data_IF_553315091982
#
_entry.id   IF_553315091982
#
_cell.length_a   1.000
_cell.length_b   1.000
_cell.length_c   1.000
_cell.angle_alpha   90.00
_cell.angle_beta   90.00
_cell.angle_gamma   90.00
#
_symmetry.space_group_name_H-M   'P 1'
#
loop_
_entity.id
_entity.type
_entity.pdbx_description
1 polymer ?
#
# COMPACT_ATOMS: atom_id res chain seq x y z
N UNK A 1 14.16 6.80 -1.05
CA UNK A 1 12.99 7.10 -0.02
C UNK A 1 11.70 6.55 -0.60
N UNK A 2 10.65 5.43 0.54
CA UNK A 2 9.70 5.24 0.09
C UNK A 2 8.55 6.50 0.49
N UNK A 3 7.18 6.10 -0.90
CA UNK A 3 6.71 7.87 -0.82
C UNK A 3 5.37 7.23 -0.69
N UNK A 4 4.76 7.36 0.18
CA UNK A 4 3.69 7.38 0.67
C UNK A 4 2.79 8.04 0.56
N UNK A 5 1.37 8.43 -0.65
CA UNK A 5 0.47 8.80 -1.41
C UNK A 5 -0.89 8.69 -0.92
N UNK A 6 -1.33 9.77 -0.29
CA UNK A 6 -2.74 9.77 -0.46
C UNK A 6 -3.92 8.92 -1.54
N UNK A 7 -4.52 8.09 -1.37
CA UNK A 7 -5.33 7.56 -2.59
C UNK A 7 -5.98 8.63 -2.66
N UNK A 8 -6.25 8.51 -3.94
CA UNK A 8 -6.97 9.15 -5.16
C UNK A 8 -8.59 9.15 -5.20
N UNK A 9 -9.22 9.57 -5.16
CA UNK A 9 -10.59 9.39 -5.34
C UNK A 9 -10.69 9.21 -6.93
N UNK A 10 -11.23 8.06 -7.81
CA UNK A 10 -11.20 8.43 -9.12
C UNK A 10 -12.76 8.28 -9.63
N UNK A 11 -13.59 8.19 -8.99
CA UNK A 11 -14.68 8.52 -8.75
C UNK A 11 -15.30 9.98 -8.58
N UNK A 12 -15.18 10.48 -7.96
CA UNK A 12 -14.95 11.96 -7.43
C UNK A 12 -14.15 12.65 -8.71
N UNK A 13 -13.44 12.59 -9.70
CA UNK A 13 -12.44 12.85 -10.19
C UNK A 13 -12.65 12.49 -11.36
N UNK A 14 -13.62 11.47 -11.97
CA UNK A 14 -13.74 10.94 -13.56
C UNK A 14 -15.19 10.78 -13.11
N UNK A 15 -16.56 11.79 -13.48
CA UNK A 15 -17.86 11.26 -13.65
C UNK A 15 -18.46 10.88 -14.77
N UNK A 16 -18.51 9.76 -14.52
CA UNK A 16 -19.65 8.87 -15.63
C UNK A 16 -18.45 7.89 -16.27
N UNK A 17 -17.49 8.07 -15.75
CA UNK A 17 -16.72 6.64 -16.29
C UNK A 17 -16.54 5.39 -15.81
N UNK A 18 -17.31 4.09 -16.53
CA UNK A 18 -17.33 2.89 -16.15
C UNK A 18 -16.59 2.48 -14.81
N UNK A 19 -17.63 1.47 -13.92
CA UNK A 19 -16.82 1.31 -12.63
C UNK A 19 -15.55 0.65 -12.86
N UNK A 20 -15.79 -0.36 -14.45
CA UNK A 20 -14.25 -1.31 -14.63
C UNK A 20 -13.10 -0.59 -14.88
N UNK A 21 -13.34 0.32 -15.59
CA UNK A 21 -12.18 1.39 -14.98
C UNK A 21 -11.46 1.90 -13.89
N UNK A 22 -12.82 2.67 -13.23
CA UNK A 22 -12.02 3.00 -11.70
C UNK A 22 -11.31 1.97 -11.34
N UNK A 23 -11.71 0.73 -11.37
CA UNK A 23 -11.59 -0.32 -10.54
C UNK A 23 -10.03 -0.85 -10.87
N UNK A 24 -10.03 -0.49 -12.35
CA UNK A 24 -8.28 -0.99 -13.12
C UNK A 24 -7.76 0.28 -12.34
N UNK A 25 -7.94 1.50 -12.18
CA UNK A 25 -6.97 2.78 -11.95
C UNK A 25 -6.85 2.63 -10.17
N UNK A 26 -7.84 1.64 -9.84
CA UNK A 26 -7.52 1.10 -7.99
C UNK A 26 -6.80 0.13 -8.13
N UNK A 27 -7.02 -0.74 -8.86
CA UNK A 27 -5.73 -1.56 -8.55
C UNK A 27 -4.21 -1.36 -9.02
N UNK A 28 -4.22 -0.63 -9.73
CA UNK A 28 -2.88 -0.43 -10.60
C UNK A 28 -2.31 0.71 -9.32
N UNK A 29 -2.80 1.42 -9.01
CA UNK A 29 -2.54 2.22 -7.78
C UNK A 29 -1.97 1.43 -6.37
N UNK A 30 -3.06 0.56 -6.36
CA UNK A 30 -2.49 -0.14 -5.51
C UNK A 30 -1.56 -1.22 -5.03
N UNK A 31 -0.99 -1.54 -6.46
CA UNK A 31 0.13 -2.54 -6.79
C UNK A 31 1.44 -1.72 -6.61
N UNK A 32 1.16 -0.11 -7.52
CA UNK A 32 2.45 0.96 -6.66
C UNK A 32 2.74 1.53 -5.73
N UNK A 33 2.04 1.28 -4.82
CA UNK A 33 1.88 1.36 -3.64
C UNK A 33 2.69 0.09 -2.73
N UNK A 34 2.47 -0.40 -3.15
CA UNK A 34 2.86 -2.00 -2.58
C UNK A 34 4.56 -2.02 -2.95
N UNK A 35 4.51 -1.99 -4.09
CA UNK A 35 5.89 -1.80 -4.64
C UNK A 35 6.77 -0.80 -4.04
N UNK A 36 6.08 0.50 -3.86
CA UNK A 36 7.19 1.55 -3.48
C UNK A 36 7.31 1.78 -1.58
N UNK A 37 6.33 0.93 -1.31
CA UNK A 37 6.20 1.54 -0.07
C UNK A 37 6.12 0.42 0.39
N UNK A 38 5.12 -0.95 0.86
CA UNK A 38 4.53 -2.09 1.20
C UNK A 38 5.51 -3.16 1.98
N UNK A 39 6.87 -3.68 0.63
CA UNK A 39 7.47 -3.76 0.49
C UNK A 39 8.62 -3.62 1.10
N UNK A 40 8.94 -2.77 1.21
CA UNK A 40 10.36 -1.46 1.71
C UNK A 40 10.35 -1.40 2.87
N UNK A 41 9.06 -1.20 3.78
CA UNK A 41 8.25 -1.03 4.77
C UNK A 41 8.42 -2.36 5.99
N UNK A 42 9.26 -1.92 7.07
CA UNK A 42 8.73 -3.18 7.93
C UNK A 42 7.57 -2.56 8.77
N UNK A 43 6.51 -3.91 9.45
CA UNK A 43 5.35 -3.37 9.67
C UNK A 43 5.56 -4.46 11.27
N UNK A 44 4.87 -3.66 12.24
CA UNK A 44 4.38 -4.07 13.58
C UNK A 44 3.12 -4.72 13.37
N UNK A 45 2.58 -5.37 13.94
CA UNK A 45 1.37 -5.87 14.19
C UNK A 45 1.31 -6.20 15.88
N UNK A 46 0.18 -5.15 16.69
CA UNK A 46 0.47 -5.07 18.10
C UNK A 46 -1.03 -6.21 17.94
N UNK A 47 -1.17 -7.66 18.70
CA UNK A 47 -2.19 -7.64 19.29
C UNK A 47 -2.18 -7.29 20.75
N UNK A 48 -3.64 -6.56 21.23
CA UNK A 48 -3.92 -5.86 22.24
C UNK A 48 -4.54 -7.04 23.31
N UNK A 49 -5.18 -7.96 22.72
CA UNK A 49 -5.74 -9.11 23.47
C UNK A 49 -4.66 -9.93 23.80
N UNK A 50 -3.40 -10.30 22.95
CA UNK A 50 -2.79 -11.66 23.63
C UNK A 50 -1.28 -10.87 24.05
N UNK A 51 -1.43 -9.35 24.08
CA UNK A 51 0.01 -8.95 24.07
C UNK A 51 1.01 -9.00 23.64
N UNK A 52 1.17 -9.46 22.11
CA UNK A 52 1.80 -10.27 21.13
C UNK A 52 2.26 -9.19 20.04
N UNK A 53 3.70 -9.04 20.16
CA UNK A 53 3.90 -8.17 19.18
C UNK A 53 4.33 -9.05 17.87
N UNK A 54 3.57 -9.26 16.80
CA UNK A 54 4.51 -9.49 15.42
C UNK A 54 5.20 -8.69 14.36
N UNK A 55 6.09 -9.16 14.30
CA UNK A 55 7.11 -8.40 13.04
C UNK A 55 7.15 -8.66 12.09
N UNK A 56 7.06 -8.16 11.23
CA UNK A 56 6.63 -8.18 9.40
C UNK A 56 7.92 -7.50 8.55
N UNK A 57 8.89 -8.44 8.83
CA UNK A 57 10.18 -7.55 8.04
C UNK A 57 9.86 -6.97 6.69
N UNK A 58 10.78 -5.69 6.14
CA UNK A 58 10.62 -5.74 4.95
C UNK A 58 11.17 -6.66 4.05
N UNK A 59 10.10 -7.20 2.58
CA UNK A 59 11.10 -7.79 1.85
C UNK A 59 11.57 -7.52 1.00
N UNK A 60 11.81 -6.28 0.94
CA UNK A 60 13.13 -5.74 -0.02
C UNK A 60 14.09 -5.20 0.84
N UNK A 61 15.46 -5.93 0.71
CA UNK A 61 16.42 -6.01 1.60
C UNK A 61 17.29 -4.74 0.72
N UNK A 62 17.43 -3.60 0.83
CA UNK A 62 18.54 -2.57 0.12
C UNK A 62 20.04 -3.19 -0.43
N UNK A 63 20.43 -3.62 -1.23
CA UNK A 63 21.29 -3.82 -1.57
C UNK A 63 22.53 -2.95 -0.66
N UNK A 64 22.35 -1.90 -0.28
CA UNK A 64 23.43 -0.58 0.14
C UNK A 64 23.27 -0.78 1.74
N UNK A 65 22.74 -2.18 2.49
CA UNK A 65 22.61 -2.06 3.75
C UNK A 65 24.41 -2.19 4.64
#
# INVERSE_FOLDING_TARGET
MAKYQKKTDYQAKYPGVSEKIIEVLEKSDRQMEYLQYDIKVERCRIDSASGTVTYLPSREDSYER
#
